data_IF_161582632033
#
_entry.id   IF_161582632033
#
_cell.length_a   1.000
_cell.length_b   1.000
_cell.length_c   1.000
_cell.angle_alpha   90.00
_cell.angle_beta   90.00
_cell.angle_gamma   90.00
#
_symmetry.space_group_name_H-M   'P 1'
#
loop_
_entity.id
_entity.type
_entity.pdbx_description
1 polymer ?
#
# COMPACT_ATOMS: atom_id res chain seq x y z
N UNK A 1 -21.10 12.72 43.61
CA UNK A 1 -20.15 12.73 44.27
C UNK A 1 -18.82 12.06 43.43
N UNK A 2 -17.56 12.56 43.80
CA UNK A 2 -16.56 12.16 43.02
C UNK A 2 -16.24 10.85 43.23
N UNK A 3 -15.95 10.43 42.07
CA UNK A 3 -15.65 9.14 42.62
C UNK A 3 -13.99 8.29 41.97
N UNK A 4 -13.21 7.79 43.14
CA UNK A 4 -12.05 7.85 42.38
C UNK A 4 -11.66 6.11 41.42
N UNK A 5 -11.10 6.44 40.12
CA UNK A 5 -11.04 5.03 39.39
C UNK A 5 -9.91 5.20 38.77
N UNK A 6 -9.10 4.27 38.82
CA UNK A 6 -7.28 4.18 38.61
C UNK A 6 -7.63 4.15 36.99
N UNK A 7 -8.31 3.21 36.33
CA UNK A 7 -8.43 3.48 34.64
C UNK A 7 -10.12 3.97 34.66
N UNK A 8 -10.24 4.37 33.72
CA UNK A 8 -11.71 4.80 32.91
C UNK A 8 -12.15 3.67 32.43
N UNK A 9 -13.54 3.38 32.40
CA UNK A 9 -14.17 2.33 31.42
C UNK A 9 -13.78 2.14 30.20
N UNK A 10 -13.96 1.37 29.26
CA UNK A 10 -13.47 0.70 27.55
C UNK A 10 -14.30 1.72 27.02
N UNK A 11 -15.32 2.20 27.31
CA UNK A 11 -16.13 2.72 26.27
C UNK A 11 -16.39 4.76 27.17
N UNK A 12 -15.79 4.47 28.00
CA UNK A 12 -15.02 6.34 28.30
C UNK A 12 -13.81 6.66 27.86
N UNK A 13 -12.73 5.29 27.46
CA UNK A 13 -12.09 5.42 26.71
C UNK A 13 -11.93 6.04 25.54
N UNK A 14 -12.94 4.89 24.50
CA UNK A 14 -13.32 4.91 23.25
C UNK A 14 -14.22 6.58 23.05
N UNK A 15 -14.87 6.89 24.01
CA UNK A 15 -15.35 8.25 24.03
C UNK A 15 -15.02 9.25 23.25
N UNK A 16 -13.67 9.48 24.60
CA UNK A 16 -12.40 10.22 24.78
C UNK A 16 -11.48 10.43 23.64
N UNK A 17 -11.55 9.10 23.14
CA UNK A 17 -10.20 9.37 22.06
C UNK A 17 -11.10 9.86 21.14
N UNK A 18 -12.14 9.13 20.72
CA UNK A 18 -12.64 9.63 19.08
C UNK A 18 -13.50 11.17 19.38
N UNK A 19 -14.01 12.02 20.57
CA UNK A 19 -14.07 13.19 20.89
C UNK A 19 -12.66 14.00 20.81
N UNK A 20 -11.54 13.48 21.17
CA UNK A 20 -10.05 14.50 21.40
C UNK A 20 -9.71 14.82 19.55
N UNK A 21 -9.96 13.44 18.79
CA UNK A 21 -9.87 13.33 17.49
C UNK A 21 -10.28 14.14 16.41
N UNK A 22 -11.94 14.20 16.83
CA UNK A 22 -12.66 15.15 15.82
C UNK A 22 -12.66 16.44 16.28
N UNK A 23 -12.17 16.82 17.18
CA UNK A 23 -11.67 18.59 18.08
C UNK A 23 -10.69 18.80 17.36
N UNK A 24 -9.64 18.09 17.50
CA UNK A 24 -8.09 18.28 17.62
C UNK A 24 -7.03 17.90 16.67
N UNK A 25 -7.50 16.51 16.06
CA UNK A 25 -7.06 15.43 15.59
C UNK A 25 -6.13 15.89 13.88
N UNK A 26 -7.10 16.63 13.34
CA UNK A 26 -6.27 17.25 11.81
C UNK A 26 -5.02 18.54 12.21
N UNK A 27 -5.32 19.08 13.40
CA UNK A 27 -4.58 20.43 13.24
C UNK A 27 -3.10 19.30 14.39
N UNK A 28 -3.39 18.45 15.14
CA UNK A 28 -2.11 18.15 15.84
C UNK A 28 -1.79 17.61 14.89
N UNK A 29 -2.18 16.31 14.01
CA UNK A 29 -1.55 15.96 13.27
C UNK A 29 -0.21 16.56 12.38
N UNK A 30 -1.25 17.62 11.59
CA UNK A 30 -0.27 18.65 10.77
C UNK A 30 0.95 19.29 11.37
N UNK A 31 0.68 20.19 12.50
CA UNK A 31 1.78 20.30 14.00
C UNK A 31 2.52 19.47 13.55
N UNK A 32 2.53 18.12 13.72
CA UNK A 32 3.64 17.39 14.21
C UNK A 32 4.22 16.57 12.88
N UNK A 33 3.58 16.66 12.04
CA UNK A 33 4.33 16.51 10.29
C UNK A 33 5.14 17.80 9.99
N UNK A 34 4.91 18.64 10.48
CA UNK A 34 5.61 20.12 10.13
C UNK A 34 6.84 20.10 10.78
N UNK A 35 6.97 19.80 11.90
CA UNK A 35 8.16 19.58 12.60
C UNK A 35 8.73 18.28 13.09
N UNK A 36 9.22 17.64 12.35
CA UNK A 36 9.63 16.15 12.86
C UNK A 36 11.10 16.76 13.30
N UNK A 37 11.21 15.70 14.82
CA UNK A 37 11.71 15.92 15.41
C UNK A 37 13.46 15.24 14.81
N UNK A 38 13.83 14.48 14.13
CA UNK A 38 14.52 14.28 12.94
C UNK A 38 13.74 13.83 11.53
N UNK A 39 15.00 13.75 10.68
CA UNK A 39 14.59 12.82 9.00
C UNK A 39 13.95 11.47 9.19
N UNK A 40 12.35 11.49 9.09
CA UNK A 40 11.73 10.13 9.06
C UNK A 40 12.16 9.03 8.15
N UNK A 41 13.02 9.80 6.64
CA UNK A 41 13.37 8.51 6.20
C UNK A 41 15.07 8.15 6.08
N UNK A 42 15.76 8.97 6.63
CA UNK A 42 16.64 8.89 7.41
C UNK A 42 17.12 7.57 8.59
N UNK A 43 15.78 8.00 9.23
CA UNK A 43 15.72 6.93 10.34
C UNK A 43 14.75 5.45 10.23
N UNK A 44 14.20 5.76 9.04
CA UNK A 44 13.47 4.62 8.65
C UNK A 44 14.98 3.60 7.62
N UNK A 45 15.63 4.34 7.28
CA UNK A 45 16.86 3.28 6.42
C UNK A 45 17.99 2.81 7.66
N UNK A 46 18.14 3.77 8.61
CA UNK A 46 18.82 3.30 9.28
C UNK A 46 18.28 1.63 10.26
N UNK A 47 17.36 1.60 10.15
CA UNK A 47 16.10 0.81 11.24
C UNK A 47 15.47 -0.29 10.24
N UNK A 48 16.23 -0.44 8.78
CA UNK A 48 15.90 -1.64 7.94
C UNK A 48 16.24 -3.09 8.48
N UNK A 49 17.47 -2.84 9.10
CA UNK A 49 17.61 -4.55 9.87
C UNK A 49 16.74 -4.72 11.03
N UNK A 50 16.30 -3.45 11.32
CA UNK A 50 15.55 -4.31 12.60
C UNK A 50 14.06 -4.75 11.79
N UNK A 51 13.45 -3.93 10.90
CA UNK A 51 12.60 -4.22 10.34
C UNK A 51 12.56 -5.71 9.48
N UNK A 52 13.54 -5.69 8.87
CA UNK A 52 13.94 -7.01 8.08
C UNK A 52 13.55 -8.43 9.04
N UNK A 53 14.28 -7.98 10.25
CA UNK A 53 14.31 -9.17 11.73
C UNK A 53 12.72 -9.45 12.01
N UNK A 54 12.14 -7.99 12.23
CA UNK A 54 10.71 -8.29 12.62
C UNK A 54 9.66 -8.84 11.82
N UNK A 55 10.40 -9.07 10.34
CA UNK A 55 9.03 -9.68 9.20
C UNK A 55 9.44 -10.93 9.47
N UNK A 56 10.41 -11.10 9.58
CA UNK A 56 10.64 -13.06 9.53
C UNK A 56 9.98 -13.45 10.98
N UNK A 57 10.21 -12.77 12.29
CA UNK A 57 9.62 -13.12 13.09
C UNK A 57 7.88 -12.97 13.06
N UNK A 58 7.43 -11.91 12.41
CA UNK A 58 6.07 -11.91 11.95
C UNK A 58 5.49 -13.53 10.98
N UNK A 59 6.10 -13.83 10.00
CA UNK A 59 6.17 -14.91 9.12
C UNK A 59 6.11 -16.04 9.96
N UNK A 60 7.13 -16.26 10.58
CA UNK A 60 7.54 -17.56 11.67
C UNK A 60 6.08 -17.69 12.88
N UNK A 61 5.44 -16.53 12.95
CA UNK A 61 4.34 -16.49 14.09
C UNK A 61 3.18 -16.42 13.04
N UNK A 62 3.35 -16.58 12.16
CA UNK A 62 2.02 -16.59 10.73
C UNK A 62 1.12 -15.61 11.38
N UNK A 63 1.45 -14.35 11.90
CA UNK A 63 1.04 -13.02 11.95
C UNK A 63 -0.39 -12.57 11.53
N UNK A 64 -0.01 -12.86 10.09
CA UNK A 64 -1.16 -12.36 9.27
C UNK A 64 -1.93 -13.00 9.27
N UNK A 65 -2.10 -14.39 9.21
CA UNK A 65 -3.38 -15.55 8.80
C UNK A 65 -3.79 -15.10 10.19
N UNK A 66 -3.47 -15.29 11.51
CA UNK A 66 -4.24 -14.57 13.06
C UNK A 66 -4.88 -13.34 12.35
N UNK A 67 -4.56 -12.78 11.86
CA UNK A 67 -5.03 -11.31 11.64
C UNK A 67 -6.00 -11.06 11.12
N UNK A 68 -6.37 -12.31 9.48
CA UNK A 68 -7.28 -12.00 8.54
C UNK A 68 -8.43 -13.21 9.41
N UNK A 69 -8.11 -13.85 10.37
CA UNK A 69 -9.20 -14.72 11.38
C UNK A 69 -9.80 -13.60 12.13
N UNK A 70 -9.38 -12.40 12.42
CA UNK A 70 -10.38 -11.62 13.21
C UNK A 70 -11.20 -10.96 12.34
N UNK A 71 -10.73 -10.74 10.93
CA UNK A 71 -12.31 -9.89 10.24
C UNK A 71 -13.48 -10.56 9.32
N UNK A 72 -14.28 -10.45 8.73
CA UNK A 72 -15.20 -10.90 7.90
C UNK A 72 -15.37 -10.41 6.88
N UNK A 73 -15.74 -10.75 5.46
CA UNK A 73 -15.88 -10.47 4.21
C UNK A 73 -16.93 -9.23 4.41
N UNK A 74 -18.23 -9.65 5.09
CA UNK A 74 -19.21 -7.89 5.36
C UNK A 74 -18.31 -6.98 6.38
N UNK A 75 -17.10 -7.38 7.07
CA UNK A 75 -16.76 -5.87 7.59
C UNK A 75 -15.69 -5.51 6.84
N UNK A 76 -15.12 -6.35 5.83
CA UNK A 76 -14.01 -5.66 4.83
C UNK A 76 -15.02 -4.92 3.37
N UNK A 77 -15.86 -5.39 3.25
CA UNK A 77 -16.71 -4.62 2.07
C UNK A 77 -17.31 -3.35 2.83
N UNK A 78 -18.01 -3.57 3.82
CA UNK A 78 -18.47 -2.01 4.43
C UNK A 78 -17.30 -1.07 5.07
N UNK A 79 -15.69 -1.33 5.22
CA UNK A 79 -15.52 -0.15 5.17
C UNK A 79 -14.29 0.33 3.73
N UNK A 80 -14.12 -0.82 2.88
CA UNK A 80 -13.79 -0.41 1.43
C UNK A 80 -14.90 0.12 0.90
N UNK A 81 -16.37 -0.09 1.05
CA UNK A 81 -17.26 0.72 0.40
C UNK A 81 -17.40 2.31 1.13
N UNK A 82 -17.56 2.45 2.37
CA UNK A 82 -18.03 3.40 3.42
C UNK A 82 -16.77 4.05 3.41
N UNK A 83 -15.85 3.92 3.01
CA UNK A 83 -14.32 4.82 3.27
C UNK A 83 -13.04 4.92 2.06
N UNK A 84 -13.22 3.54 1.84
CA UNK A 84 -12.35 3.43 0.51
C UNK A 84 -12.68 4.11 -0.87
N UNK A 85 -13.45 3.95 -1.16
CA UNK A 85 -14.02 4.55 -2.51
C UNK A 85 -13.45 5.75 -2.94
N UNK A 86 -13.86 6.83 -1.52
CA UNK A 86 -13.38 8.15 -1.38
C UNK A 86 -12.08 8.35 -1.39
N UNK A 87 -12.02 7.59 -0.59
CA UNK A 87 -9.98 8.00 -0.63
C UNK A 87 -8.98 6.96 -1.87
N UNK A 88 -9.56 6.25 -2.55
CA UNK A 88 -9.00 5.87 -3.40
C UNK A 88 -8.90 6.92 -4.52
N UNK A 89 -10.06 8.09 -4.97
CA UNK A 89 -9.95 8.64 -5.70
C UNK A 89 -9.35 9.98 -5.71
N UNK A 90 -9.38 10.93 -4.26
CA UNK A 90 -8.59 11.79 -3.91
C UNK A 90 -7.19 11.40 -3.51
N UNK A 91 -6.88 10.14 -3.34
CA UNK A 91 -5.51 9.31 -3.09
C UNK A 91 -4.30 9.42 -4.20
N UNK A 92 -5.18 8.93 -5.11
CA UNK A 92 -4.60 8.74 -6.60
C UNK A 92 -3.95 9.83 -7.04
N UNK A 93 -5.59 11.04 -7.67
CA UNK A 93 -5.18 12.39 -8.22
C UNK A 93 -4.19 13.26 -7.62
N UNK A 94 -4.24 13.23 -6.20
CA UNK A 94 -3.01 13.98 -5.30
C UNK A 94 -1.84 13.80 -5.77
N UNK A 95 -1.73 12.11 -5.90
CA UNK A 95 -0.27 11.51 -6.46
C UNK A 95 0.14 11.24 -7.78
N UNK A 96 -1.10 12.05 -8.54
CA UNK A 96 -0.18 12.09 -10.62
C UNK A 96 0.93 12.03 -10.49
N UNK A 97 1.55 13.15 -9.78
CA UNK A 97 3.41 12.71 -10.37
C UNK A 97 3.98 11.72 -9.82
N UNK A 98 3.59 10.83 -9.31
CA UNK A 98 3.92 9.45 -9.44
C UNK A 98 3.35 8.58 -10.09
N UNK A 99 2.29 8.96 -10.58
CA UNK A 99 1.50 7.84 -11.78
C UNK A 99 2.27 8.83 -13.14
N UNK A 100 2.92 9.94 -13.24
CA UNK A 100 3.41 10.44 -14.47
C UNK A 100 4.76 9.87 -14.11
N UNK A 101 5.52 10.11 -13.00
CA UNK A 101 6.56 8.95 -13.43
C UNK A 101 6.63 7.77 -13.63
N UNK A 102 5.85 7.19 -13.03
CA UNK A 102 5.80 5.93 -13.62
C UNK A 102 5.49 5.17 -15.43
N UNK A 103 4.56 6.03 -15.76
CA UNK A 103 4.52 6.20 -16.89
C UNK A 103 5.13 6.61 -17.88
N UNK A 104 5.99 7.85 -17.74
CA UNK A 104 7.45 7.97 -18.36
C UNK A 104 8.35 7.27 -18.56
N UNK A 105 8.97 6.11 -17.13
CA UNK A 105 9.65 5.39 -16.80
C UNK A 105 9.65 3.81 -17.85
N UNK A 106 8.05 3.35 -17.37
CA UNK A 106 7.61 2.33 -18.00
C UNK A 106 7.13 2.19 -19.53
N UNK A 107 6.56 3.34 -20.14
CA UNK A 107 6.20 3.56 -21.75
C UNK A 107 7.11 2.87 -22.31
N UNK A 108 8.46 3.94 -22.42
CA UNK A 108 9.54 3.10 -23.49
C UNK A 108 10.09 1.38 -23.69
N UNK A 109 10.20 1.25 -22.11
CA UNK A 109 9.98 -0.14 -22.63
C UNK A 109 9.46 -1.16 -22.44
N UNK A 110 8.14 -0.92 -22.63
CA UNK A 110 6.78 -1.64 -23.16
C UNK A 110 6.58 -1.36 -24.83
N UNK A 111 6.94 0.02 -25.16
CA UNK A 111 7.11 0.19 -26.63
C UNK A 111 8.18 -1.01 -27.07
N UNK A 112 9.82 -0.96 -26.48
CA UNK A 112 10.60 -1.42 -27.26
C UNK A 112 9.94 -3.16 -27.33
N UNK A 113 9.06 -3.60 -26.12
CA UNK A 113 9.14 -4.95 -25.50
C UNK A 113 8.09 -5.45 -26.76
N UNK A 114 6.84 -4.63 -27.09
CA UNK A 114 6.00 -4.81 -27.78
C UNK A 114 6.60 -4.65 -29.00
N UNK A 115 7.24 -4.23 -29.47
CA UNK A 115 8.07 -4.23 -31.03
C UNK A 115 8.55 -5.45 -31.38
N UNK A 116 9.33 -6.06 -29.88
CA UNK A 116 10.21 -7.13 -30.84
C UNK A 116 8.93 -8.12 -30.98
N UNK A 117 7.85 -8.63 -30.14
CA UNK A 117 6.74 -9.10 -30.48
C UNK A 117 5.71 -9.44 -31.39
N UNK A 118 5.88 -7.96 -31.97
CA UNK A 118 5.22 -7.52 -32.84
C UNK A 118 5.88 -8.08 -34.88
N UNK A 119 7.13 -8.09 -34.26
CA UNK A 119 8.36 -8.61 -35.25
C UNK A 119 8.15 -9.96 -35.25
N UNK A 120 8.10 -10.75 -34.62
CA UNK A 120 7.58 -12.28 -34.77
C UNK A 120 6.78 -12.73 -35.43
N UNK A 121 6.70 -13.84 -36.55
CA UNK A 121 5.75 -14.27 -37.47
C UNK A 121 4.69 -14.85 -36.59
N UNK A 122 3.59 -14.72 -37.38
CA UNK A 122 2.12 -15.48 -36.78
C UNK A 122 1.36 -16.22 -37.11
N UNK A 123 1.56 -16.84 -38.67
CA UNK A 123 1.37 -17.41 -39.67
C UNK A 123 0.82 -18.86 -39.21
N UNK A 124 1.53 -19.65 -38.28
CA UNK A 124 1.33 -21.04 -38.07
C UNK A 124 0.59 -20.72 -36.19
N UNK A 125 0.05 -21.83 -36.11
CA UNK A 125 -0.51 -21.92 -34.36
C UNK A 125 1.34 -21.81 -33.46
N UNK A 126 1.99 -22.65 -33.97
CA UNK A 126 3.20 -22.45 -33.52
C UNK A 126 4.06 -21.30 -33.12
N UNK A 127 4.22 -20.66 -34.36
CA UNK A 127 4.09 -18.92 -34.26
C UNK A 127 3.23 -18.30 -33.12
N UNK A 128 2.45 -18.52 -33.20
CA UNK A 128 1.22 -17.83 -32.61
C UNK A 128 1.32 -17.98 -30.75
N UNK A 129 1.82 -19.58 -30.80
CA UNK A 129 2.34 -19.92 -29.59
C UNK A 129 3.36 -19.41 -28.89
N UNK A 130 4.52 -19.09 -29.72
CA UNK A 130 5.64 -18.67 -29.74
C UNK A 130 5.70 -17.49 -29.25
N UNK A 131 5.11 -16.54 -29.76
CA UNK A 131 4.75 -15.33 -29.70
C UNK A 131 4.09 -14.86 -28.40
N UNK A 132 3.27 -15.88 -27.73
CA UNK A 132 2.58 -15.55 -26.35
C UNK A 132 3.40 -15.61 -25.55
N UNK A 133 4.02 -16.94 -25.64
CA UNK A 133 4.94 -17.40 -24.76
C UNK A 133 6.47 -16.14 -24.19
N UNK A 134 6.69 -16.05 -25.84
CA UNK A 134 8.01 -14.57 -25.78
C UNK A 134 7.65 -13.42 -24.55
N UNK A 135 6.13 -13.27 -25.38
CA UNK A 135 5.45 -12.21 -24.55
C UNK A 135 5.28 -12.02 -23.20
N UNK A 136 4.79 -13.19 -22.46
CA UNK A 136 4.68 -13.34 -20.99
C UNK A 136 5.93 -13.20 -20.41
N UNK A 137 6.81 -13.54 -21.04
CA UNK A 137 8.07 -13.80 -20.52
C UNK A 137 8.90 -13.00 -20.59
N UNK A 138 8.61 -12.00 -21.49
CA UNK A 138 9.04 -10.29 -21.64
C UNK A 138 8.78 -9.68 -20.46
N UNK A 139 7.28 -9.70 -20.29
CA UNK A 139 6.52 -8.86 -19.57
C UNK A 139 6.87 -9.27 -17.55
N UNK A 140 7.25 -10.70 -18.10
CA UNK A 140 7.53 -11.02 -16.22
C UNK A 140 9.25 -10.41 -16.17
N UNK A 141 9.96 -10.49 -17.05
CA UNK A 141 11.40 -9.86 -17.13
C UNK A 141 11.12 -8.14 -16.96
N UNK A 142 10.22 -7.88 -17.63
CA UNK A 142 9.64 -6.10 -17.61
C UNK A 142 9.59 -5.86 -15.95
N UNK A 143 8.64 -6.55 -14.94
CA UNK A 143 8.42 -6.29 -13.79
C UNK A 143 9.01 -5.36 -12.71
N UNK A 144 8.69 -4.77 -12.24
CA UNK A 144 9.59 -3.94 -11.25
C UNK A 144 11.51 -3.14 -11.67
N UNK A 145 11.19 -3.19 -13.24
CA UNK A 145 11.96 -2.88 -14.17
C UNK A 145 11.48 -1.10 -14.17
N UNK A 146 10.63 -0.46 -13.59
CA UNK A 146 10.00 1.25 -13.61
C UNK A 146 10.33 1.33 -12.35
#
# INVERSE_FOLDING_TARGET
MATVKRVISPDEWKKRQLETLRAVGRTNYIQGISAPKADPIERAKATDPKWKANLRKAMEEDRRLHALEKTSMNEWYKYAHDIGADKLVDGVIKREAKVSAFIQAWHPLLTEHLAKIDALPEETDADREKRMLENLRGLKALKGKA
#
